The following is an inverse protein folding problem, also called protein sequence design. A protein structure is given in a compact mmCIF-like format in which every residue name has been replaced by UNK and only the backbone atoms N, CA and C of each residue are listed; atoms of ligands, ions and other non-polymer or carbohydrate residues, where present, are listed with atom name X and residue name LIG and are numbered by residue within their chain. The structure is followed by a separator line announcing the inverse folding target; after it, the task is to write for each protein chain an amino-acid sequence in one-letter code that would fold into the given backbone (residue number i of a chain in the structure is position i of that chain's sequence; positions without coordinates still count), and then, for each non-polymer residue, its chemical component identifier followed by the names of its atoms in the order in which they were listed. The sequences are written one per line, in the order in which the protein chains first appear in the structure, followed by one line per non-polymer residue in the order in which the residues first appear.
data_IF_075432537623
#
_entry.id   IF_075432537623
#
_cell.length_a   1.000
_cell.length_b   1.000
_cell.length_c   1.000
_cell.angle_alpha   90.00
_cell.angle_beta   90.00
_cell.angle_gamma   90.00
#
_symmetry.space_group_name_H-M   'P 1'
#
loop_
_entity.id
_entity.type
_entity.pdbx_description
1 polymer ?
#
# COMPACT_ATOMS: atom_id res chain seq x y z
N UNK A 1 -26.82 54.32 -8.34
CA UNK A 1 -26.44 52.74 -7.29
C UNK A 1 -24.50 52.53 -7.10
N UNK A 2 -24.03 52.65 -5.43
CA UNK A 2 -22.52 52.59 -5.63
C UNK A 2 -22.37 51.37 -5.06
N UNK A 3 -22.40 50.63 -5.67
CA UNK A 3 -22.00 49.42 -5.13
C UNK A 3 -20.62 49.14 -4.17
N UNK A 4 -20.89 49.52 -2.64
CA UNK A 4 -19.83 49.26 -1.93
C UNK A 4 -19.82 48.04 -1.85
N UNK A 5 -19.20 47.02 -2.83
CA UNK A 5 -18.27 45.91 -2.53
C UNK A 5 -17.32 46.14 -1.73
N UNK A 6 -17.46 45.39 -0.44
CA UNK A 6 -16.41 46.08 0.82
C UNK A 6 -15.39 45.36 0.33
N UNK A 7 -13.93 45.73 0.82
CA UNK A 7 -12.99 45.55 0.57
C UNK A 7 -12.50 43.86 0.04
N UNK A 8 -12.22 43.01 -1.17
CA UNK A 8 -12.23 41.76 -1.21
C UNK A 8 -10.86 41.52 -0.41
N UNK A 9 -11.17 40.28 0.37
CA UNK A 9 -9.95 40.11 1.65
C UNK A 9 -9.53 39.38 1.38
N UNK A 10 -10.17 38.25 1.00
CA UNK A 10 -9.47 36.98 0.55
C UNK A 10 -8.73 36.81 -0.61
N UNK A 11 -9.48 37.62 -1.99
CA UNK A 11 -8.42 37.55 -3.21
C UNK A 11 -6.98 38.84 -2.82
N UNK A 12 -6.75 39.20 -1.77
CA UNK A 12 -5.80 40.07 -1.30
C UNK A 12 -4.58 39.29 -0.51
N UNK A 13 -5.20 38.30 -0.22
CA UNK A 13 -4.18 36.95 1.02
C UNK A 13 -2.88 37.22 0.16
N UNK A 14 -1.56 37.33 0.42
CA UNK A 14 -0.91 36.29 -0.60
C UNK A 14 -1.02 34.56 -0.59
N UNK A 15 -0.57 34.91 -1.75
CA UNK A 15 -0.59 33.55 -2.63
C UNK A 15 -0.40 32.28 -2.10
N UNK A 16 0.74 32.08 -1.05
CA UNK A 16 0.76 30.60 -0.34
C UNK A 16 -0.56 30.69 0.42
N UNK A 17 -1.37 31.25 1.25
CA UNK A 17 -2.18 31.54 2.10
C UNK A 17 -3.27 30.64 1.16
N UNK A 18 -3.86 31.42 -0.02
CA UNK A 18 -4.75 31.34 -0.66
C UNK A 18 -4.71 29.37 -1.41
N UNK A 19 -2.81 29.43 -1.47
CA UNK A 19 -2.90 27.93 -1.68
C UNK A 19 -3.17 27.17 -0.90
N UNK A 20 -2.97 27.31 0.28
CA UNK A 20 -3.20 26.02 1.67
C UNK A 20 -4.44 26.35 1.81
N UNK A 21 -5.39 27.38 1.51
CA UNK A 21 -6.98 26.82 1.54
C UNK A 21 -7.38 26.21 0.11
N UNK A 22 -6.73 25.98 -0.74
CA UNK A 22 -7.18 25.65 -1.83
C UNK A 22 -6.88 24.11 -1.48
N UNK A 23 -5.89 23.68 -1.59
CA UNK A 23 -5.12 22.34 -1.12
C UNK A 23 -6.16 22.07 -0.22
N UNK A 24 -7.23 22.32 0.51
CA UNK A 24 -8.00 21.68 1.57
C UNK A 24 -9.67 21.30 1.33
N UNK A 25 -9.26 22.06 -0.73
CA UNK A 25 -10.76 21.74 -1.31
C UNK A 25 -10.41 20.50 -1.89
N UNK A 26 -12.05 19.85 -2.32
CA UNK A 26 -11.80 19.04 -3.18
C UNK A 26 -11.13 19.55 -4.84
N UNK A 27 -10.57 19.01 -5.74
CA UNK A 27 -10.05 19.63 -7.01
C UNK A 27 -10.74 20.29 -7.46
N UNK A 28 -12.51 19.93 -7.85
CA UNK A 28 -13.35 20.17 -8.29
C UNK A 28 -13.49 21.54 -7.87
N UNK A 29 -13.73 21.84 -6.66
CA UNK A 29 -14.41 22.95 -5.65
C UNK A 29 -13.02 24.28 -6.10
N UNK A 30 -11.56 23.32 -5.88
CA UNK A 30 -10.69 24.16 -6.11
C UNK A 30 -10.66 24.85 -7.39
N UNK A 31 -10.71 23.98 -8.15
CA UNK A 31 -10.91 24.75 -9.47
C UNK A 31 -12.02 25.74 -9.46
N UNK A 32 -13.64 25.31 -9.56
CA UNK A 32 -14.69 26.62 -9.00
C UNK A 32 -14.29 27.60 -8.76
N UNK A 33 -13.48 27.67 -7.86
CA UNK A 33 -12.84 29.25 -7.78
C UNK A 33 -12.98 30.00 -8.41
N UNK A 34 -12.21 29.48 -9.60
CA UNK A 34 -12.03 29.87 -10.99
C UNK A 34 -13.01 31.29 -11.16
N UNK A 35 -14.45 31.12 -11.13
CA UNK A 35 -15.39 32.05 -11.63
C UNK A 35 -16.15 33.13 -10.10
N UNK A 36 -14.95 33.04 -9.04
CA UNK A 36 -15.32 33.98 -8.24
C UNK A 36 -14.81 35.28 -8.87
N UNK A 37 -13.71 35.56 -9.26
CA UNK A 37 -13.21 36.68 -9.64
C UNK A 37 -12.17 36.62 -10.99
N UNK A 38 -11.78 37.96 -11.79
CA UNK A 38 -10.67 37.68 -12.71
C UNK A 38 -9.47 37.33 -12.21
N UNK A 39 -9.09 37.44 -10.62
CA UNK A 39 -8.43 37.40 -9.96
C UNK A 39 -7.95 35.56 -9.54
N UNK A 40 -9.20 34.86 -9.29
CA UNK A 40 -9.12 33.48 -8.76
C UNK A 40 -8.75 32.69 -10.05
N UNK A 41 -9.17 33.11 -11.59
CA UNK A 41 -9.21 32.56 -12.49
C UNK A 41 -7.64 31.47 -12.17
N UNK A 42 -6.88 31.60 -12.15
CA UNK A 42 -5.78 30.70 -11.97
C UNK A 42 -5.23 30.06 -11.24
N UNK A 43 -5.74 30.88 -9.68
CA UNK A 43 -5.20 30.74 -8.71
C UNK A 43 -4.87 28.91 -7.64
N UNK A 44 -5.93 28.31 -8.63
CA UNK A 44 -5.72 26.60 -8.34
C UNK A 44 -4.77 25.71 -9.24
N UNK A 45 -4.07 26.50 -10.22
CA UNK A 45 -3.10 25.59 -10.99
C UNK A 45 -2.09 25.92 -10.49
N UNK A 46 -1.88 26.83 -8.80
CA UNK A 46 -0.50 26.75 -8.58
C UNK A 46 -0.25 26.19 -7.13
N UNK A 47 -1.67 24.95 -6.86
CA UNK A 47 -1.79 24.34 -5.82
C UNK A 47 -0.37 22.82 -6.08
N UNK A 48 -0.12 22.66 -4.79
CA UNK A 48 0.49 21.20 -4.86
C UNK A 48 0.29 19.76 -4.73
N UNK A 49 -0.88 20.21 -4.64
CA UNK A 49 -1.51 18.86 -4.50
C UNK A 49 -2.70 18.54 -5.40
N UNK A 50 -2.96 17.49 -6.58
CA UNK A 50 -3.61 17.57 -7.38
C UNK A 50 -4.35 15.97 -6.91
N UNK A 51 -5.63 15.54 -6.82
CA UNK A 51 -6.23 14.37 -5.94
C UNK A 51 -7.67 14.30 -7.06
N UNK A 52 -7.27 13.61 -7.40
CA UNK A 52 -8.71 13.10 -8.08
C UNK A 52 -9.61 12.07 -7.69
N UNK A 53 -10.46 12.02 -6.95
CA UNK A 53 -11.22 11.09 -6.28
C UNK A 53 -12.43 10.90 -7.12
N UNK A 54 -12.96 10.22 -6.78
CA UNK A 54 -14.70 10.01 -7.07
C UNK A 54 -15.90 11.23 -7.45
N UNK A 55 -15.16 12.34 -6.68
CA UNK A 55 -16.18 13.54 -6.66
C UNK A 55 -15.34 14.62 -7.65
N UNK A 56 -14.15 14.17 -8.08
CA UNK A 56 -13.60 15.41 -9.14
C UNK A 56 -14.66 15.53 -10.31
N UNK A 57 -15.39 15.30 -10.68
CA UNK A 57 -16.44 15.12 -11.71
C UNK A 57 -17.94 15.22 -10.83
N UNK A 58 -19.00 16.07 -11.36
CA UNK A 58 -20.02 15.56 -10.97
C UNK A 58 -20.45 13.85 -11.78
N UNK A 59 -22.14 13.13 -11.08
CA UNK A 59 -22.80 12.58 -11.95
C UNK A 59 -23.66 12.92 -12.66
N UNK A 60 -23.12 13.49 -14.29
CA UNK A 60 -24.08 13.85 -14.54
C UNK A 60 -24.79 13.12 -15.54
N UNK A 61 -24.92 11.75 -15.28
CA UNK A 61 -25.32 10.61 -16.38
C UNK A 61 -24.96 9.24 -15.47
N UNK A 62 -26.05 8.62 -15.74
CA UNK A 62 -25.81 7.20 -15.04
C UNK A 62 -24.72 6.43 -16.44
N UNK A 63 -24.09 6.88 -17.48
CA UNK A 63 -23.83 6.48 -18.37
C UNK A 63 -22.13 6.22 -17.85
N UNK A 64 -21.75 5.16 -17.84
CA UNK A 64 -20.71 4.67 -17.07
C UNK A 64 -19.09 5.53 -18.01
N UNK A 65 -18.97 5.26 -19.19
CA UNK A 65 -18.56 5.95 -20.13
C UNK A 65 -17.95 7.51 -20.54
N UNK A 66 -19.44 7.99 -20.47
CA UNK A 66 -19.48 9.42 -19.98
C UNK A 66 -18.71 9.98 -18.92
N UNK A 67 -19.62 9.59 -18.09
CA UNK A 67 -18.40 9.81 -16.74
C UNK A 67 -16.89 9.76 -16.85
N UNK A 68 -16.66 8.43 -17.29
CA UNK A 68 -15.10 8.17 -17.61
C UNK A 68 -14.21 9.22 -18.16
N UNK A 69 -15.01 9.71 -19.59
CA UNK A 69 -14.63 10.59 -20.59
C UNK A 69 -14.43 11.67 -19.56
N UNK A 70 -15.49 12.21 -18.85
CA UNK A 70 -15.62 13.42 -18.33
C UNK A 70 -14.26 13.45 -17.22
N UNK A 71 -14.20 12.63 -16.86
CA UNK A 71 -13.17 12.94 -15.25
C UNK A 71 -11.71 12.42 -16.00
N UNK A 72 -11.18 11.88 -17.58
CA UNK A 72 -10.07 11.84 -18.43
C UNK A 72 -9.82 13.55 -18.70
N UNK A 73 -10.97 14.02 -19.07
CA UNK A 73 -11.01 15.22 -20.20
C UNK A 73 -10.73 16.22 -18.62
N UNK A 74 -11.50 16.35 -17.43
CA UNK A 74 -11.04 17.46 -15.99
C UNK A 74 -9.82 17.11 -15.85
N UNK A 75 -8.94 15.52 -15.41
CA UNK A 75 -7.42 15.44 -15.52
C UNK A 75 -6.85 16.16 -15.97
N UNK A 76 -6.78 15.52 -17.81
CA UNK A 76 -6.24 16.31 -18.87
C UNK A 76 -5.99 17.51 -18.74
N UNK A 77 -7.14 18.46 -18.73
CA UNK A 77 -7.35 19.77 -18.60
C UNK A 77 -6.86 20.64 -17.72
N UNK A 78 -6.53 19.84 -16.21
CA UNK A 78 -6.08 20.59 -14.86
C UNK A 78 -4.53 20.02 -15.05
N UNK A 79 -3.94 19.29 -15.52
CA UNK A 79 -2.55 19.19 -15.92
C UNK A 79 -2.41 19.78 -16.90
N UNK A 80 -2.70 19.96 -18.10
CA UNK A 80 -2.09 21.03 -19.16
C UNK A 80 -2.50 22.58 -18.49
N UNK A 81 -3.77 23.43 -17.32
CA UNK A 81 -3.72 24.70 -17.20
C UNK A 81 -2.59 24.91 -15.91
N UNK A 82 -1.94 23.55 -15.22
CA UNK A 82 -0.74 23.58 -14.01
C UNK A 82 0.33 24.41 -14.45
N UNK A 83 0.25 25.37 -13.47
CA UNK A 83 2.03 26.22 -13.35
C UNK A 83 2.67 26.40 -12.38
N UNK A 84 1.94 25.47 -11.44
CA UNK A 84 3.26 25.39 -10.30
C UNK A 84 3.74 23.71 -9.93
N UNK A 85 4.86 23.74 -9.02
CA UNK A 85 5.01 21.99 -8.99
C UNK A 85 4.02 21.39 -8.21
N UNK A 86 4.05 20.60 -8.91
CA UNK A 86 3.31 19.24 -8.49
C UNK A 86 4.16 18.29 -7.54
N UNK A 87 3.49 18.15 -6.02
CA UNK A 87 4.58 17.25 -4.86
C UNK A 87 3.69 15.90 -5.05
N UNK A 88 2.23 16.29 -4.58
CA UNK A 88 1.75 15.16 -4.82
C UNK A 88 0.24 14.69 -5.71
N UNK A 89 0.41 13.92 -6.67
CA UNK A 89 -0.71 13.32 -7.66
C UNK A 89 -1.32 12.49 -7.43
N UNK A 90 -2.59 12.53 -6.89
CA UNK A 90 -3.46 11.32 -6.65
C UNK A 90 -4.20 10.82 -7.75
N UNK A 91 -4.38 9.29 -8.34
CA UNK A 91 -5.68 9.16 -8.78
C UNK A 91 -6.47 8.13 -7.94
N UNK A 92 -7.83 8.33 -7.59
CA UNK A 92 -8.35 7.33 -6.60
C UNK A 92 -9.63 7.14 -7.08
N UNK A 93 -10.59 6.74 -8.40
CA UNK A 93 -11.34 6.69 -8.95
C UNK A 93 -12.27 5.48 -9.33
N UNK A 94 -12.83 5.26 -8.80
CA UNK A 94 -13.71 4.22 -9.35
C UNK A 94 -14.14 4.03 -10.97
N UNK A 95 -14.68 5.01 -11.26
CA UNK A 95 -14.80 4.96 -12.94
C UNK A 95 -14.38 5.03 -13.62
N UNK A 96 -13.08 5.62 -13.56
CA UNK A 96 -11.57 5.51 -14.30
C UNK A 96 -11.25 4.53 -14.20
N UNK A 97 -11.03 3.74 -16.25
CA UNK A 97 -10.27 2.24 -16.60
C UNK A 97 -8.76 2.92 -17.44
N UNK A 98 -8.34 1.94 -17.57
CA UNK A 98 -6.62 2.53 -18.22
C UNK A 98 -7.57 2.95 -20.00
N UNK A 99 -6.55 4.38 -19.60
CA UNK A 99 -6.86 5.00 -20.94
C UNK A 99 -5.48 5.37 -21.65
N UNK A 100 -5.60 5.90 -22.67
CA UNK A 100 -3.79 6.64 -23.26
C UNK A 100 -3.46 7.63 -22.45
N UNK A 101 -4.11 8.61 -21.77
CA UNK A 101 -3.96 9.67 -21.41
C UNK A 101 -3.09 9.63 -20.38
N UNK A 102 -3.10 8.51 -20.10
CA UNK A 102 -2.20 8.07 -18.22
C UNK A 102 -0.58 8.03 -18.34
N UNK A 103 -0.63 7.44 -20.30
CA UNK A 103 1.08 7.87 -20.38
C UNK A 103 1.32 9.44 -20.49
N UNK A 104 0.72 10.28 -20.71
CA UNK A 104 0.84 11.41 -21.06
C UNK A 104 1.08 12.09 -19.39
N UNK A 105 -0.18 11.40 -18.84
CA UNK A 105 -0.38 12.22 -17.38
C UNK A 105 1.44 12.14 -16.67
N UNK A 106 1.87 10.70 -16.63
CA UNK A 106 2.78 10.34 -16.27
C UNK A 106 4.19 11.36 -16.62
N UNK A 107 4.10 10.66 -18.70
CA UNK A 107 5.47 11.67 -18.91
C UNK A 107 5.31 12.97 -18.12
N UNK A 108 4.60 13.63 -18.06
CA UNK A 108 4.37 14.98 -17.25
C UNK A 108 4.75 15.03 -16.41
N UNK A 109 3.98 14.47 -15.45
CA UNK A 109 4.64 14.18 -13.56
C UNK A 109 5.94 14.26 -13.75
N UNK A 110 6.60 13.33 -14.30
CA UNK A 110 8.39 12.76 -14.25
C UNK A 110 9.18 13.97 -14.92
N UNK A 111 8.73 15.17 -15.11
CA UNK A 111 9.30 16.02 -15.44
C UNK A 111 9.32 17.46 -14.51
N UNK A 112 8.07 17.34 -13.30
CA UNK A 112 7.68 17.79 -12.31
C UNK A 112 8.10 17.51 -10.80
N UNK A 113 8.99 16.63 -10.61
CA UNK A 113 9.77 16.10 -9.86
C UNK A 113 9.21 15.88 -8.42
N UNK A 114 7.87 15.11 -8.65
CA UNK A 114 6.70 14.58 -8.08
C UNK A 114 7.17 13.99 -6.81
N UNK A 115 6.64 14.04 -5.68
CA UNK A 115 7.45 13.32 -4.11
C UNK A 115 6.37 12.46 -3.91
N UNK A 116 4.68 12.23 -3.89
CA UNK A 116 4.03 11.56 -3.91
C UNK A 116 3.17 11.03 -5.11
N UNK A 117 3.46 9.65 -5.93
CA UNK A 117 2.38 9.46 -6.74
C UNK A 117 1.50 8.48 -5.95
N UNK A 118 -0.05 8.11 -6.11
CA UNK A 118 -0.83 7.41 -5.78
C UNK A 118 -1.77 7.22 -7.18
N UNK A 119 -1.81 5.84 -7.59
CA UNK A 119 -2.92 5.29 -8.50
C UNK A 119 -3.52 4.21 -8.62
N UNK A 120 -4.96 4.46 -7.87
CA UNK A 120 -6.16 3.54 -7.93
C UNK A 120 -7.43 3.64 -9.52
N UNK A 121 -7.08 3.01 -9.93
CA UNK A 121 -8.29 2.82 -10.92
C UNK A 121 -9.36 1.90 -10.72
N UNK A 122 -10.13 2.10 -11.56
CA UNK A 122 -11.72 1.25 -11.38
C UNK A 122 -10.94 -0.27 -11.46
N UNK A 123 -12.48 -1.27 -11.37
CA UNK A 123 -12.08 -2.80 -11.61
C UNK A 123 -11.63 -3.07 -12.67
N UNK A 124 -11.61 -2.69 -13.83
CA UNK A 124 -11.46 -2.81 -15.34
C UNK A 124 -9.87 -3.70 -15.38
N UNK A 125 -8.82 -3.74 -16.48
CA UNK A 125 -8.19 -4.17 -17.16
C UNK A 125 -6.78 -3.86 -16.74
N UNK A 126 -5.63 -4.54 -15.88
CA UNK A 126 -4.68 -3.82 -15.71
C UNK A 126 -3.83 -2.89 -16.53
N UNK A 127 -3.68 -1.84 -16.29
CA UNK A 127 -2.67 -0.63 -17.16
C UNK A 127 -1.49 -0.78 -16.97
N UNK A 128 -0.84 -0.69 -18.01
CA UNK A 128 0.54 -0.54 -18.14
C UNK A 128 1.47 0.75 -17.15
N UNK A 129 2.19 0.63 -16.62
CA UNK A 129 2.70 1.49 -15.78
C UNK A 129 3.62 1.77 -16.81
N UNK A 130 3.76 3.42 -17.55
CA UNK A 130 4.48 4.20 -18.19
C UNK A 130 5.79 4.49 -17.93
N UNK A 131 7.30 4.00 -18.63
CA UNK A 131 8.61 3.97 -18.31
C UNK A 131 8.95 4.83 -17.58
N UNK A 132 8.16 6.06 -18.05
CA UNK A 132 8.52 7.46 -17.27
C UNK A 132 8.62 7.54 -15.93
N UNK A 133 7.71 6.60 -15.32
CA UNK A 133 7.71 6.56 -13.99
C UNK A 133 9.24 6.49 -13.05
N UNK A 134 9.90 5.70 -13.83
CA UNK A 134 11.30 5.85 -13.60
C UNK A 134 11.92 6.74 -13.26
N UNK A 135 11.60 8.20 -13.86
CA UNK A 135 12.34 9.01 -13.94
C UNK A 135 12.25 10.03 -12.99
N UNK A 136 11.19 9.78 -12.25
CA UNK A 136 10.84 10.62 -10.77
C UNK A 136 11.74 9.82 -9.26
N UNK A 137 13.09 10.89 -9.73
CA UNK A 137 13.93 11.06 -8.46
C UNK A 137 13.52 11.57 -7.42
N UNK A 138 12.46 12.54 -7.19
CA UNK A 138 12.13 13.04 -6.00
C UNK A 138 11.05 12.14 -5.39
N UNK A 139 10.47 11.16 -5.45
CA UNK A 139 9.65 10.14 -5.48
C UNK A 139 9.89 9.77 -4.03
N UNK A 140 9.17 9.97 -3.14
CA UNK A 140 9.03 9.45 -1.74
C UNK A 140 7.96 8.46 -1.39
N UNK A 141 7.09 8.39 -1.94
CA UNK A 141 5.52 7.56 -1.97
C UNK A 141 5.39 7.54 -3.02
N UNK A 142 5.14 5.79 -3.21
CA UNK A 142 4.42 5.50 -4.67
C UNK A 142 3.22 4.23 -4.43
N UNK A 143 2.23 4.66 -4.67
CA UNK A 143 1.00 3.33 -4.38
C UNK A 143 0.38 3.30 -5.85
N UNK A 144 0.30 2.12 -6.00
CA UNK A 144 -0.33 1.39 -7.21
C UNK A 144 -1.03 0.08 -7.24
N UNK A 145 -2.04 0.86 -7.30
CA UNK A 145 -2.74 -1.10 -7.56
C UNK A 145 -3.79 -0.86 -8.93
N UNK A 146 -3.67 -2.30 -9.14
CA UNK A 146 -4.62 -2.88 -10.35
C UNK A 146 -3.38 -2.44 -11.60
N UNK A 147 -1.73 -2.99 -11.85
CA UNK A 147 -1.21 -2.23 -12.84
C UNK A 147 -0.66 -3.61 -13.30
N UNK A 148 -0.24 -3.21 -14.11
CA UNK A 148 1.75 -4.18 -14.97
C UNK A 148 2.62 -3.08 -14.75
N UNK A 149 3.48 -3.84 -13.89
CA UNK A 149 5.29 -3.13 -13.54
C UNK A 149 6.26 -3.35 -14.22
N UNK A 150 6.70 -3.10 -15.16
CA UNK A 150 7.70 -3.58 -15.71
C UNK A 150 9.15 -2.56 -15.49
N UNK A 151 9.69 -2.73 -14.82
CA UNK A 151 10.85 -1.53 -14.47
C UNK A 151 12.04 -1.70 -15.32
N UNK A 152 12.39 -0.85 -16.22
CA UNK A 152 13.58 -0.58 -17.45
C UNK A 152 14.98 -1.14 -17.21
N UNK A 153 15.95 -2.26 -17.36
CA UNK A 153 16.62 -2.26 -17.21
C UNK A 153 18.15 -1.00 -16.89
N UNK A 154 17.75 0.26 -17.38
CA UNK A 154 18.22 1.31 -17.07
C UNK A 154 17.90 1.71 -15.82
N UNK A 155 16.37 1.21 -15.22
CA UNK A 155 16.55 2.24 -13.87
C UNK A 155 17.30 1.77 -13.16
N UNK A 156 17.92 2.71 -12.02
CA UNK A 156 18.77 3.11 -10.86
C UNK A 156 18.61 2.89 -9.99
N UNK A 157 17.11 3.03 -9.82
CA UNK A 157 16.19 3.31 -7.77
C UNK A 157 15.71 4.20 -7.85
N UNK A 158 14.85 3.96 -6.72
CA UNK A 158 14.10 5.38 -6.32
C UNK A 158 14.94 5.72 -5.61
N UNK A 159 15.93 6.89 -5.22
CA UNK A 159 16.41 7.20 -4.43
C UNK A 159 15.94 7.79 -2.96
N UNK A 160 14.70 8.51 -3.45
CA UNK A 160 14.26 9.24 -2.09
C UNK A 160 13.39 8.77 -1.53
N UNK A 161 13.00 7.44 -2.17
CA UNK A 161 11.44 5.94 -1.57
C UNK A 161 11.54 6.02 -0.51
N UNK A 162 10.50 6.26 0.55
CA UNK A 162 10.12 6.12 1.75
C UNK A 162 8.97 4.78 2.12
N UNK A 163 8.11 5.08 1.03
CA UNK A 163 7.19 4.11 0.79
C UNK A 163 6.93 3.80 -0.45
N UNK A 164 6.89 2.34 -0.41
CA UNK A 164 6.12 1.67 -1.51
C UNK A 164 5.16 0.39 -1.30
N UNK A 165 4.34 1.31 -2.34
CA UNK A 165 2.43 -0.05 -1.76
C UNK A 165 2.38 -0.27 -3.25
N UNK A 166 2.52 -1.43 -3.11
CA UNK A 166 1.52 -2.00 -4.55
C UNK A 166 0.53 -3.39 -4.19
N UNK A 167 -0.15 -2.99 -4.69
CA UNK A 167 -1.93 -3.77 -4.48
C UNK A 167 -2.30 -4.27 -5.84
N UNK A 168 -2.33 -5.75 -6.01
CA UNK A 168 -3.19 -6.60 -6.95
C UNK A 168 -1.97 -5.68 -8.33
N UNK A 169 -0.16 -5.89 -8.38
CA UNK A 169 0.27 -5.47 -9.39
C UNK A 169 1.80 -6.47 -9.76
N UNK A 170 1.08 -6.77 -11.21
CA UNK A 170 1.94 -7.59 -12.29
C UNK A 170 3.31 -7.39 -12.43
N UNK A 171 3.95 -7.92 -11.68
CA UNK A 171 5.43 -7.51 -12.14
C UNK A 171 6.42 -8.97 -11.87
N UNK A 172 7.21 -8.98 -12.51
CA UNK A 172 8.17 -10.33 -12.29
C UNK A 172 8.89 -10.38 -11.14
N UNK A 173 8.89 -11.81 -10.67
CA UNK A 173 9.48 -11.73 -8.55
C UNK A 173 10.82 -11.20 -8.90
N UNK A 174 12.20 -11.45 -9.53
CA UNK A 174 13.37 -10.71 -9.83
C UNK A 174 13.13 -8.99 -9.75
N UNK A 175 12.08 -8.47 -10.42
CA UNK A 175 12.00 -7.46 -10.35
C UNK A 175 11.23 -6.72 -9.13
N UNK A 176 10.39 -7.08 -8.53
CA UNK A 176 10.09 -6.64 -7.43
C UNK A 176 11.43 -6.77 -5.75
N UNK A 177 12.10 -7.88 -6.40
CA UNK A 177 13.04 -7.88 -5.50
C UNK A 177 14.49 -6.79 -5.74
N UNK A 178 14.61 -6.22 -7.10
CA UNK A 178 15.77 -5.87 -8.10
C UNK A 178 15.29 -4.20 -7.44
N UNK A 179 13.20 -4.00 -7.20
CA UNK A 179 12.95 -2.74 -7.05
C UNK A 179 12.99 -1.95 -5.54
N UNK A 180 13.32 -3.34 -4.43
CA UNK A 180 13.24 -2.95 -3.38
C UNK A 180 14.78 -3.08 -2.99
N UNK A 181 15.33 -3.25 -2.88
CA UNK A 181 16.98 -3.49 -2.87
C UNK A 181 17.53 -2.24 -3.65
N UNK A 182 16.53 -1.52 -4.98
CA UNK A 182 17.71 -0.21 -5.30
C UNK A 182 16.60 0.97 -4.20
N UNK A 183 15.81 0.91 -3.74
CA UNK A 183 15.34 1.90 -2.76
C UNK A 183 15.52 1.93 -1.47
N UNK A 184 17.08 2.77 -1.15
CA UNK A 184 17.76 2.96 -0.15
C UNK A 184 17.59 3.21 1.49
N UNK A 185 16.53 4.11 1.11
CA UNK A 185 15.70 5.16 1.79
C UNK A 185 14.18 4.21 2.44
N UNK A 186 14.11 3.08 2.13
CA UNK A 186 12.80 2.95 1.88
C UNK A 186 12.22 1.99 3.64
N UNK A 187 11.16 2.81 3.81
CA UNK A 187 11.49 2.73 5.74
C UNK A 187 9.41 1.74 6.07
N UNK A 188 9.07 1.97 4.48
CA UNK A 188 7.46 1.22 4.60
C UNK A 188 7.23 0.71 3.30
N UNK A 189 7.10 -1.05 3.44
CA UNK A 189 6.78 -2.10 2.10
C UNK A 189 5.17 -2.84 2.28
N UNK A 190 4.63 -1.99 1.86
CA UNK A 190 3.56 -3.08 1.38
C UNK A 190 3.33 -4.02 0.62
N UNK A 191 3.09 -4.81 -0.26
CA UNK A 191 2.76 -5.74 -1.12
C UNK A 191 1.60 -6.90 -0.44
N UNK A 192 0.72 -6.62 -1.64
CA UNK A 192 -0.72 -6.88 -1.33
C UNK A 192 -0.80 -7.64 -3.08
N UNK A 193 -1.74 -9.33 -2.61
CA UNK A 193 -2.31 -9.93 -3.83
C UNK A 193 -1.66 -10.42 -4.57
N UNK A 194 0.02 -10.63 -4.57
CA UNK A 194 0.76 -11.45 -5.15
C UNK A 194 0.40 -13.33 -5.19
N UNK A 195 0.52 -13.68 -6.07
CA UNK A 195 0.70 -14.99 -6.18
C UNK A 195 1.92 -15.39 -6.61
N UNK A 196 1.72 -16.60 -5.13
CA UNK A 196 3.33 -17.89 -5.59
C UNK A 196 4.50 -17.15 -5.62
N UNK A 197 4.91 -16.21 -4.94
CA UNK A 197 5.93 -14.82 -4.99
C UNK A 197 7.21 -15.67 -4.24
N UNK A 198 8.60 -16.10 -4.11
CA UNK A 198 9.50 -16.10 -3.04
C UNK A 198 10.06 -14.90 -3.50
N UNK A 199 9.97 -14.23 -2.05
CA UNK A 199 10.58 -12.63 -1.80
C UNK A 199 11.50 -12.67 -0.66
N UNK A 200 12.75 -12.12 -1.07
CA UNK A 200 14.45 -11.66 -0.39
C UNK A 200 14.22 -10.35 0.02
N UNK A 201 13.85 -10.08 1.04
CA UNK A 201 13.96 -8.50 1.39
C UNK A 201 15.18 -8.17 1.95
N UNK A 202 15.72 -7.02 1.24
CA UNK A 202 16.68 -6.47 1.49
C UNK A 202 16.61 -4.94 2.07
N UNK A 203 16.78 -4.42 2.76
CA UNK A 203 16.37 -2.87 3.08
C UNK A 203 16.38 -2.62 4.71
N UNK A 204 17.65 -2.05 4.59
CA UNK A 204 18.47 -1.54 5.82
C UNK A 204 17.43 -0.53 6.59
N UNK A 205 16.61 0.07 5.99
CA UNK A 205 15.80 1.38 6.54
C UNK A 205 15.05 0.99 7.08
N UNK A 206 13.88 -0.16 6.57
CA UNK A 206 12.85 -0.77 6.94
C UNK A 206 12.39 -0.91 8.67
N UNK A 207 11.15 -0.31 8.38
CA UNK A 207 10.23 -0.24 10.03
C UNK A 207 9.26 -0.84 9.91
N UNK A 208 8.54 -1.07 8.52
CA UNK A 208 6.75 -1.36 8.52
C UNK A 208 7.19 -2.27 7.45
N UNK A 209 6.76 -3.61 7.49
CA UNK A 209 6.42 -4.72 6.37
C UNK A 209 5.24 -5.06 6.28
N UNK A 210 4.02 -4.94 5.52
CA UNK A 210 2.83 -5.24 5.56
C UNK A 210 2.89 -6.70 4.06
N UNK A 211 2.63 -7.79 4.23
CA UNK A 211 2.78 -8.51 3.19
C UNK A 211 1.47 -9.32 2.83
N UNK A 212 0.74 -9.34 2.35
CA UNK A 212 -0.87 -10.30 1.65
C UNK A 212 -0.79 -10.92 0.33
N UNK A 213 -0.75 -12.36 0.54
CA UNK A 213 -0.63 -12.98 -0.51
C UNK A 213 -0.28 -14.53 -1.12
N UNK A 214 -0.13 -14.91 -1.47
CA UNK A 214 0.51 -16.25 -1.96
C UNK A 214 1.98 -16.24 -1.95
N UNK A 215 2.64 -16.61 -0.65
CA UNK A 215 4.21 -17.09 -0.88
C UNK A 215 4.79 -18.10 -0.92
N UNK A 216 5.57 -18.17 -1.90
CA UNK A 216 6.59 -20.11 -1.35
C UNK A 216 7.81 -19.53 -0.37
N UNK A 217 8.15 -18.87 -0.53
CA UNK A 217 9.36 -18.32 0.30
C UNK A 217 9.58 -16.89 0.78
N UNK A 218 9.61 -16.31 2.18
CA UNK A 218 9.76 -15.05 2.56
C UNK A 218 11.11 -15.02 3.57
N UNK A 219 11.89 -14.46 3.18
CA UNK A 219 13.53 -14.01 3.63
C UNK A 219 14.10 -12.45 4.05
N UNK A 220 14.21 -12.40 5.55
CA UNK A 220 14.93 -11.11 5.66
C UNK A 220 15.94 -11.18 5.94
N UNK A 221 16.99 -10.42 4.70
CA UNK A 221 18.29 -10.57 5.33
C UNK A 221 18.84 -9.39 5.60
N UNK A 222 18.63 -8.12 5.68
CA UNK A 222 19.17 -6.91 5.60
C UNK A 222 18.15 -5.88 6.61
N UNK A 223 17.46 -6.37 7.61
CA UNK A 223 16.21 -5.77 8.11
C UNK A 223 16.26 -5.27 9.51
N UNK A 224 17.28 -4.91 10.31
CA UNK A 224 17.83 -4.27 11.36
C UNK A 224 16.35 -3.58 12.09
N UNK A 225 15.64 -2.54 11.44
CA UNK A 225 15.38 -1.19 11.66
C UNK A 225 13.79 -1.67 12.11
N UNK A 226 13.53 -2.77 11.25
CA UNK A 226 12.13 -3.18 11.27
C UNK A 226 11.25 -3.70 12.81
N UNK A 227 10.34 -2.68 12.75
CA UNK A 227 9.23 -2.70 14.20
C UNK A 227 8.12 -2.97 13.82
N UNK A 228 7.54 -3.59 12.39
CA UNK A 228 6.29 -3.38 12.60
C UNK A 228 6.10 -4.94 11.41
N UNK A 229 5.76 -5.74 11.56
CA UNK A 229 5.60 -6.85 10.74
C UNK A 229 3.97 -7.06 10.83
N UNK A 230 3.03 -7.14 9.56
CA UNK A 230 1.94 -8.04 9.15
C UNK A 230 1.78 -8.68 7.76
N UNK A 231 1.44 -9.89 8.14
CA UNK A 231 1.17 -11.01 6.88
C UNK A 231 -0.28 -11.72 6.81
N UNK A 232 -0.63 -11.32 5.93
CA UNK A 232 -1.47 -12.61 5.68
C UNK A 232 -1.35 -12.99 4.75
N UNK A 233 -1.09 -14.65 5.01
CA UNK A 233 -0.74 -15.72 3.99
C UNK A 233 -1.96 -16.28 3.17
N UNK A 234 -1.95 -16.29 2.53
CA UNK A 234 -2.76 -17.58 1.74
C UNK A 234 -1.93 -18.38 1.45
N UNK A 235 -2.82 -19.68 1.53
CA UNK A 235 -2.05 -20.99 1.07
C UNK A 235 -2.90 -22.20 -0.03
N UNK A 236 -2.23 -22.56 -0.59
CA UNK A 236 -2.92 -23.55 -1.41
C UNK A 236 -2.70 -25.27 -1.35
N UNK A 237 -3.23 -26.06 -1.83
CA UNK A 237 -2.62 -27.48 -1.00
C UNK A 237 -0.82 -27.40 -2.06
N UNK A 238 -0.96 -26.88 -2.82
CA UNK A 238 -0.04 -27.31 -3.66
C UNK A 238 1.45 -26.65 -3.29
N UNK A 239 1.14 -25.28 -2.26
CA UNK A 239 2.02 -24.84 -1.85
C UNK A 239 2.96 -25.19 -0.10
N UNK A 240 1.31 -25.91 0.84
CA UNK A 240 1.66 -26.55 1.57
C UNK A 240 2.36 -27.85 1.55
N UNK A 241 2.35 -28.72 0.25
CA UNK A 241 3.07 -29.82 0.08
C UNK A 241 4.95 -29.29 -0.09
N UNK A 242 5.14 -28.27 -0.88
CA UNK A 242 6.11 -27.46 -1.19
C UNK A 242 7.07 -27.14 0.19
N UNK A 243 6.08 -26.72 1.22
CA UNK A 243 6.77 -26.13 2.22
C UNK A 243 7.25 -27.22 3.45
N UNK A 244 6.25 -28.51 3.27
CA UNK A 244 6.69 -30.06 4.22
C UNK A 244 7.86 -30.67 4.04
N UNK A 245 8.15 -30.16 1.94
CA UNK A 245 9.30 -30.71 1.66
C UNK A 245 10.80 -30.08 1.98
N UNK A 246 10.63 -28.44 2.55
CA UNK A 246 11.72 -28.07 3.00
C UNK A 246 12.40 -28.00 4.09
N UNK A 247 13.44 -27.86 4.53
CA UNK A 247 14.30 -28.41 5.59
C UNK A 247 15.01 -27.42 6.23
N UNK A 248 14.50 -26.56 6.26
CA UNK A 248 15.02 -25.24 6.63
C UNK A 248 13.97 -24.58 7.53
N UNK A 249 14.42 -23.77 8.96
CA UNK A 249 12.98 -23.81 9.98
C UNK A 249 12.50 -22.21 9.43
N UNK A 250 11.26 -22.08 9.02
CA UNK A 250 10.58 -20.39 8.60
C UNK A 250 10.72 -19.63 9.71
N UNK A 251 10.87 -20.27 10.96
CA UNK A 251 10.52 -19.36 12.05
C UNK A 251 11.82 -18.04 12.16
N UNK A 252 13.20 -18.93 12.05
CA UNK A 252 14.05 -18.62 12.25
C UNK A 252 14.77 -17.45 10.96
N UNK A 253 14.70 -18.15 10.02
CA UNK A 253 14.69 -17.23 8.52
C UNK A 253 13.84 -16.36 8.82
N UNK A 254 12.27 -15.92 8.96
CA UNK A 254 11.83 -14.91 9.35
C UNK A 254 11.72 -14.04 10.25
N UNK A 255 12.21 -14.48 11.39
CA UNK A 255 12.38 -13.88 12.57
C UNK A 255 13.02 -14.10 13.32
N UNK A 256 14.29 -14.46 12.74
CA UNK A 256 15.73 -14.55 13.36
C UNK A 256 16.32 -13.22 13.22
N UNK A 257 16.66 -12.39 12.52
CA UNK A 257 16.95 -11.41 11.91
C UNK A 257 16.21 -9.89 12.84
N UNK A 258 15.15 -10.21 13.09
CA UNK A 258 14.31 -8.80 13.53
C UNK A 258 14.34 -8.15 15.08
N UNK A 259 15.85 -7.66 15.62
CA UNK A 259 15.66 -7.60 17.22
C UNK A 259 15.26 -6.46 17.80
N UNK A 260 14.40 -5.41 16.68
CA UNK A 260 13.27 -4.56 17.33
C UNK A 260 12.02 -4.56 16.72
N UNK A 261 11.50 -5.96 16.60
CA UNK A 261 10.03 -6.40 16.44
C UNK A 261 9.65 -5.66 17.85
N UNK A 262 8.64 -4.61 17.09
CA UNK A 262 7.76 -4.34 18.31
C UNK A 262 6.48 -4.57 18.19
N UNK A 263 6.22 -4.91 17.13
CA UNK A 263 4.46 -5.16 17.02
C UNK A 263 4.74 -6.66 15.65
N UNK A 264 3.75 -7.92 15.94
CA UNK A 264 3.63 -8.98 14.93
C UNK A 264 2.11 -9.41 14.66
N UNK A 265 2.13 -9.07 13.56
CA UNK A 265 0.11 -9.61 13.26
C UNK A 265 0.44 -10.68 12.04
N UNK A 266 -0.12 -11.85 12.31
CA UNK A 266 -0.12 -13.03 11.34
C UNK A 266 -1.29 -13.32 11.28
N UNK A 267 -2.06 -13.43 10.04
CA UNK A 267 -3.19 -13.81 9.94
C UNK A 267 -3.11 -14.76 9.24
N UNK A 268 -4.35 -15.47 9.10
CA UNK A 268 -4.48 -16.69 7.35
C UNK A 268 -3.64 -18.01 8.24
N UNK A 269 -2.54 -18.58 7.27
CA UNK A 269 -1.66 -19.36 7.32
C UNK A 269 -0.39 -18.93 7.72
N UNK A 270 -0.40 -18.06 8.21
CA UNK A 270 0.58 -17.55 8.45
C UNK A 270 1.65 -18.24 10.02
N UNK A 271 0.86 -18.96 10.85
CA UNK A 271 1.27 -19.65 11.64
C UNK A 271 1.89 -20.79 11.68
N UNK A 272 0.75 -21.35 10.43
CA UNK A 272 1.06 -22.68 9.84
C UNK A 272 2.78 -22.74 9.29
N UNK A 273 2.76 -21.39 8.31
CA UNK A 273 4.18 -21.09 7.63
C UNK A 273 5.13 -20.98 8.92
N UNK A 274 5.39 -20.32 9.78
CA UNK A 274 5.91 -20.42 10.86
C UNK A 274 6.27 -21.85 11.42
N UNK A 275 5.43 -23.01 11.48
CA UNK A 275 6.02 -23.93 12.30
C UNK A 275 6.69 -25.11 11.23
N UNK A 276 6.89 -24.61 9.99
CA UNK A 276 7.71 -25.35 9.21
C UNK A 276 9.34 -25.37 9.31
N UNK A 277 9.16 -26.85 9.77
CA UNK A 277 10.38 -27.19 10.27
C UNK A 277 11.24 -26.11 11.55
N UNK A 278 10.06 -26.41 12.41
CA UNK A 278 9.75 -25.79 14.21
C UNK A 278 10.46 -26.97 14.50
N UNK A 279 11.64 -27.10 15.45
CA UNK A 279 12.02 -28.15 16.51
C UNK A 279 12.04 -27.29 17.66
N UNK A 280 12.07 -28.44 18.67
CA UNK A 280 12.45 -28.26 20.35
C UNK A 280 13.70 -27.71 20.79
N UNK A 281 15.12 -27.57 19.38
CA UNK A 281 15.95 -27.48 20.05
C UNK A 281 17.00 -26.40 19.88
N UNK A 282 16.16 -25.62 19.08
CA UNK A 282 17.60 -23.99 18.55
C UNK A 282 16.90 -23.44 19.81
N UNK A 283 18.49 -22.65 19.72
CA UNK A 283 18.66 -21.09 20.49
C UNK A 283 17.54 -20.44 21.24
N UNK A 284 17.66 -19.62 21.80
CA UNK A 284 16.65 -18.49 22.46
C UNK A 284 16.77 -17.17 21.71
N UNK A 285 15.93 -17.49 20.54
CA UNK A 285 16.01 -15.53 20.29
C UNK A 285 15.27 -14.98 21.18
N UNK A 286 16.03 -13.71 21.71
CA UNK A 286 14.69 -12.70 22.86
C UNK A 286 14.49 -11.66 22.08
N UNK A 287 13.34 -11.53 21.88
CA UNK A 287 12.31 -10.69 21.34
C UNK A 287 12.29 -9.42 22.48
N UNK A 288 13.35 -8.66 22.98
CA UNK A 288 13.29 -8.07 24.00
C UNK A 288 12.30 -6.46 23.60
N UNK A 289 11.40 -6.07 22.49
CA UNK A 289 11.09 -4.95 22.24
C UNK A 289 9.72 -5.33 21.96
N UNK A 290 9.58 -6.42 21.80
CA UNK A 290 8.02 -7.12 20.86
C UNK A 290 6.89 -7.06 22.25
N UNK A 291 5.87 -6.27 21.98
CA UNK A 291 4.59 -5.82 22.78
C UNK A 291 3.55 -6.32 22.63
N UNK A 292 3.21 -6.43 21.75
CA UNK A 292 1.92 -6.84 20.54
C UNK A 292 2.30 -8.30 19.75
N UNK A 293 1.60 -9.14 19.90
CA UNK A 293 1.97 -10.60 19.41
C UNK A 293 -0.06 -10.62 18.86
N UNK A 294 -0.46 -10.67 17.64
CA UNK A 294 -1.81 -10.72 17.32
C UNK A 294 -1.56 -11.72 16.25
N UNK A 295 -2.25 -13.12 16.92
CA UNK A 295 -1.85 -14.29 15.60
C UNK A 295 -3.75 -14.78 15.31
N UNK A 296 -4.43 -14.76 13.77
CA UNK A 296 -5.31 -14.66 13.23
C UNK A 296 -5.79 -16.39 12.64
N UNK A 297 -6.92 -16.72 13.11
CA UNK A 297 -7.14 -18.00 12.77
C UNK A 297 -5.95 -18.75 12.68
N UNK A 298 -5.40 -19.38 14.13
CA UNK A 298 -4.15 -20.30 14.10
C UNK A 298 -4.96 -21.74 14.85
N UNK A 299 -4.43 -22.87 14.37
CA UNK A 299 -5.39 -24.74 14.06
C UNK A 299 -4.61 -25.07 15.65
N UNK A 300 -5.07 -25.13 16.42
CA UNK A 300 -5.13 -25.83 18.41
C UNK A 300 -4.58 -27.05 17.95
N UNK A 301 -5.20 -27.54 16.45
CA UNK A 301 -4.93 -29.23 16.47
C UNK A 301 -3.74 -29.60 15.98
N UNK A 302 -2.59 -28.59 15.79
CA UNK A 302 -1.23 -28.78 15.43
C UNK A 302 -0.66 -28.23 16.51
N UNK A 303 0.53 -29.35 16.61
CA UNK A 303 1.17 -28.94 17.59
C UNK A 303 2.27 -27.92 17.21
N UNK A 304 2.76 -28.10 16.49
CA UNK A 304 3.89 -27.23 15.40
C UNK A 304 3.33 -25.40 15.62
N UNK A 305 2.15 -25.60 15.39
CA UNK A 305 1.44 -23.99 15.62
C UNK A 305 1.30 -24.08 16.51
N UNK A 306 1.09 -24.58 17.87
CA UNK A 306 1.63 -24.55 19.15
C UNK A 306 2.74 -23.95 19.56
N UNK A 307 3.66 -24.97 19.35
CA UNK A 307 5.21 -24.50 19.96
C UNK A 307 5.65 -23.20 18.55
N UNK A 308 5.49 -22.47 17.83
CA UNK A 308 4.77 -21.11 17.44
C UNK A 308 4.52 -20.65 18.31
N UNK A 309 3.95 -20.45 18.79
CA UNK A 309 3.27 -19.72 20.01
C UNK A 309 3.76 -19.71 21.12
N UNK A 310 4.24 -20.75 21.84
CA UNK A 310 5.31 -20.87 22.82
C UNK A 310 5.98 -20.37 22.79
N UNK A 311 7.26 -20.49 21.36
CA UNK A 311 8.09 -20.11 21.31
C UNK A 311 7.97 -18.00 21.51
N UNK A 312 7.30 -17.41 20.19
CA UNK A 312 7.04 -16.22 20.67
C UNK A 312 6.95 -15.91 22.14
N UNK A 313 6.20 -16.47 22.44
CA UNK A 313 5.96 -16.04 23.87
C UNK A 313 7.20 -15.96 25.11
N UNK A 314 7.86 -17.44 25.06
CA UNK A 314 8.70 -17.32 26.06
C UNK A 314 9.74 -16.65 25.86
N UNK A 315 10.45 -15.93 24.18
CA UNK A 315 11.09 -15.61 23.81
C UNK A 315 11.15 -13.68 23.81
N UNK A 316 9.90 -13.35 24.65
CA UNK A 316 8.87 -12.19 24.22
C UNK A 316 9.07 -11.64 25.95
N UNK A 317 10.02 -11.06 26.33
CA UNK A 317 10.08 -10.97 28.23
C UNK A 317 9.23 -9.55 28.18
N UNK A 318 8.85 -8.82 27.57
CA UNK A 318 8.11 -7.54 27.60
C UNK A 318 7.02 -7.19 26.76
N UNK A 319 6.15 -8.89 26.48
CA UNK A 319 5.00 -8.65 25.63
C UNK A 319 3.59 -8.18 26.85
N UNK A 320 3.19 -7.06 26.14
CA UNK A 320 1.88 -6.42 26.54
C UNK A 320 0.68 -7.25 26.21
N UNK A 321 -0.02 -7.42 24.82
CA UNK A 321 -0.61 -7.37 24.45
C UNK A 321 -0.33 -9.33 23.62
N UNK A 322 -1.15 -9.95 23.69
CA UNK A 322 -1.74 -10.96 23.12
C UNK A 322 -2.54 -11.56 22.56
N UNK A 323 -3.38 -11.51 21.84
CA UNK A 323 -4.36 -12.42 20.72
C UNK A 323 -4.24 -12.95 19.91
N UNK A 324 -4.67 -14.17 20.24
CA UNK A 324 -4.79 -15.59 19.69
C UNK A 324 -6.66 -15.20 18.89
N UNK A 325 -6.65 -15.26 18.10
CA UNK A 325 -7.82 -16.30 17.26
C UNK A 325 -7.81 -17.65 16.58
N UNK A 326 -8.97 -18.39 16.96
CA UNK A 326 -8.42 -19.97 16.21
C UNK A 326 -9.10 -20.20 14.79
N UNK A 327 -8.92 -20.67 14.10
CA UNK A 327 -9.10 -21.40 12.92
C UNK A 327 -10.90 -21.86 12.94
N UNK A 328 -12.11 -21.55 12.24
CA UNK A 328 -13.24 -22.05 12.40
C UNK A 328 -13.47 -24.18 11.83
N UNK A 329 -12.25 -24.39 11.07
CA UNK A 329 -12.43 -25.53 11.21
C UNK A 329 -12.40 -26.41 11.59
N UNK A 330 -12.18 -26.25 12.91
CA UNK A 330 -12.48 -27.17 14.01
C UNK A 330 -13.93 -27.14 14.57
N UNK A 331 -14.79 -26.22 14.00
CA UNK A 331 -16.19 -26.35 14.24
C UNK A 331 -17.35 -26.94 13.67
N UNK A 332 -16.75 -27.52 12.09
CA UNK A 332 -17.24 -28.01 10.90
C UNK A 332 -17.39 -29.48 11.38
N UNK A 333 -17.46 -29.69 12.70
CA UNK A 333 -17.45 -31.72 12.65
C UNK A 333 -18.55 -31.80 14.23
N UNK A 334 -19.12 -30.43 14.76
CA UNK A 334 -20.14 -30.66 15.57
C UNK A 334 -21.15 -30.09 15.15
N UNK A 335 -21.72 -30.97 14.48
CA UNK A 335 -23.71 -30.56 14.31
C UNK A 335 -23.74 -29.35 14.21
N UNK A 336 -24.57 -29.61 12.53
CA UNK A 336 -25.77 -28.89 12.10
C UNK A 336 -26.73 -29.45 13.21
N UNK A 337 -27.45 -28.25 14.01
CA UNK A 337 -28.71 -28.64 14.76
C UNK A 337 -28.73 -26.39 14.74
N UNK A 338 -29.40 -26.64 13.38
CA UNK A 338 -30.64 -25.18 13.35
C UNK A 338 -31.36 -24.84 14.48
N UNK A 339 -31.18 -23.98 15.09
CA UNK A 339 -32.95 -23.48 15.60
C UNK A 339 -32.59 -21.32 16.07
N UNK A 340 -33.53 -20.97 14.94
CA UNK A 340 -34.33 -19.98 15.57
C UNK A 340 -34.84 -19.94 16.83
N UNK A 341 -35.00 -18.48 17.55
CA UNK A 341 -35.89 -18.31 18.29
C UNK A 341 -35.77 -17.02 18.34
N UNK A 342 -36.99 -16.14 18.14
CA UNK A 342 -37.00 -14.85 18.35
C UNK A 342 -36.79 -14.64 20.31
N UNK A 343 -37.41 -13.43 20.43
CA UNK A 343 -37.79 -12.94 21.99
C UNK A 343 -36.98 -12.61 22.59
N UNK A 344 -36.39 -11.23 23.17
CA UNK A 344 -37.52 -10.33 23.59
C UNK A 344 -37.21 -8.53 23.09
#
# INVERSE_FOLDING_TARGET
MVDVMGPDLISDLPQSIIESILVQLPIRDAVRTSILSSKWRYKWASITQLVFDDKCVPPFSNDREVVERSVVKFITRALFLHQGPIHKFQISNSMLQSCPEIDQWILFLSRNDIKVLVMELGEGEFFRIPSSLFNCRKLTRLELSRCELDPPHSFKGFVCLRSLNLHQVLISPDAVESLISRCPLLESLSLSYFDNLALTISAPNLKYLYLEGEFKDICLEDTPLLVEISIAMYMTDDIAEHFEQSSNCNFLKFLGGVPNLEKLVGLIYFTKYLSIGIDSVHLPIMYHNLETIELYQVNFEDTKEILVILRMITSSPNLKELHISVSPRSLLLAEVVAFTTNNE
#
